data_IF_982907118973
#
_entry.id   IF_982907118973
#
_cell.length_a   1.000
_cell.length_b   1.000
_cell.length_c   1.000
_cell.angle_alpha   90.00
_cell.angle_beta   90.00
_cell.angle_gamma   90.00
#
_symmetry.space_group_name_H-M   'P 1'
#
loop_
_entity.id
_entity.type
_entity.pdbx_description
1 polymer ?
#
# COMPACT_ATOMS: atom_id res chain seq x y z
N UNK A 1 28.89 20.41 -15.99
CA UNK A 1 29.66 18.99 -16.20
C UNK A 1 28.38 18.17 -16.84
N UNK A 2 28.80 17.87 -17.93
CA UNK A 2 27.90 16.85 -18.63
C UNK A 2 27.80 15.40 -17.80
N UNK A 3 26.68 14.86 -17.27
CA UNK A 3 26.85 13.69 -16.50
C UNK A 3 26.72 12.74 -17.68
N UNK A 4 27.72 12.03 -18.40
CA UNK A 4 27.43 10.72 -18.59
C UNK A 4 27.28 9.48 -18.30
N UNK A 5 25.48 9.50 -17.64
CA UNK A 5 25.16 8.03 -17.68
C UNK A 5 25.97 6.91 -17.92
N UNK A 6 26.86 5.83 -17.56
CA UNK A 6 27.10 4.55 -17.75
C UNK A 6 25.75 3.76 -18.59
N UNK A 7 26.13 3.21 -19.51
CA UNK A 7 24.61 2.65 -20.32
C UNK A 7 24.63 1.38 -18.98
N UNK A 8 23.25 1.04 -18.76
CA UNK A 8 22.68 -0.52 -18.17
C UNK A 8 23.41 -1.28 -19.07
N UNK A 9 24.17 -2.39 -18.80
CA UNK A 9 24.20 -3.69 -19.61
C UNK A 9 23.19 -4.12 -19.25
N UNK A 10 22.25 -4.59 -20.08
CA UNK A 10 21.15 -5.54 -20.62
C UNK A 10 21.33 -6.72 -21.27
N UNK A 11 20.73 -7.69 -20.89
CA UNK A 11 21.03 -9.23 -20.70
C UNK A 11 19.90 -9.35 -22.39
N UNK A 12 21.01 -9.46 -23.72
CA UNK A 12 20.10 -9.72 -24.80
C UNK A 12 18.38 -9.99 -25.21
N UNK A 13 18.49 -11.06 -24.67
CA UNK A 13 16.92 -12.51 -24.12
C UNK A 13 15.98 -11.59 -23.16
N UNK A 14 16.24 -10.41 -22.60
CA UNK A 14 15.16 -10.29 -21.74
C UNK A 14 14.52 -9.53 -22.26
N UNK A 15 12.72 -9.54 -22.12
CA UNK A 15 11.81 -9.72 -22.56
C UNK A 15 11.62 -7.73 -22.22
N UNK A 16 10.93 -7.20 -23.16
CA UNK A 16 10.58 -5.84 -22.73
C UNK A 16 9.71 -5.30 -23.07
N UNK A 17 9.08 -4.56 -22.15
CA UNK A 17 7.69 -4.00 -22.55
C UNK A 17 7.64 -3.33 -23.69
N UNK A 18 6.32 -2.29 -23.97
CA UNK A 18 6.49 -1.49 -24.64
C UNK A 18 7.37 -0.21 -24.78
N UNK A 19 7.47 0.60 -23.66
CA UNK A 19 8.53 1.85 -23.34
C UNK A 19 9.74 1.12 -23.44
N UNK A 20 10.40 0.02 -23.46
CA UNK A 20 11.36 -0.13 -24.11
C UNK A 20 12.34 -0.72 -22.90
N UNK A 21 12.03 -0.99 -21.65
CA UNK A 21 11.92 -1.57 -20.56
C UNK A 21 11.85 -2.98 -19.78
N UNK A 22 12.93 -3.35 -19.32
CA UNK A 22 12.73 -4.92 -18.84
C UNK A 22 12.50 -4.94 -17.45
N UNK A 23 11.56 -5.53 -17.13
CA UNK A 23 11.25 -5.99 -15.67
C UNK A 23 12.04 -5.38 -14.12
N UNK A 24 14.13 -5.87 -14.49
CA UNK A 24 14.81 -5.15 -13.71
C UNK A 24 14.58 -3.90 -13.73
N UNK A 25 14.62 -2.94 -15.17
CA UNK A 25 14.50 -1.66 -14.59
C UNK A 25 13.48 -0.87 -13.94
N UNK A 26 12.10 -1.54 -13.34
CA UNK A 26 11.45 -1.50 -12.39
C UNK A 26 11.69 -1.91 -11.22
N UNK A 27 13.25 -2.72 -10.58
CA UNK A 27 13.37 -3.08 -9.53
C UNK A 27 14.14 -1.49 -8.67
N UNK A 28 14.10 -1.59 -7.16
CA UNK A 28 14.78 -0.39 -6.17
C UNK A 28 16.03 -1.20 -5.58
N UNK A 29 16.34 -1.12 -4.33
CA UNK A 29 17.49 -1.07 -3.71
C UNK A 29 16.75 -2.91 -3.34
N UNK A 30 17.83 -3.61 -2.98
CA UNK A 30 17.62 -4.42 -2.12
C UNK A 30 16.92 -4.56 -1.26
N UNK A 31 16.08 -5.44 -0.42
CA UNK A 31 15.39 -5.76 0.61
C UNK A 31 16.16 -5.89 1.85
N UNK A 32 15.72 -5.21 2.46
CA UNK A 32 16.29 -5.15 4.19
C UNK A 32 14.99 -5.94 4.99
N UNK A 33 14.08 -6.51 4.14
CA UNK A 33 13.06 -7.48 5.26
C UNK A 33 13.55 -8.31 5.46
N UNK A 34 12.81 -8.90 6.74
CA UNK A 34 12.63 -10.28 7.19
C UNK A 34 12.38 -11.25 5.97
N UNK A 35 13.15 -12.14 6.03
CA UNK A 35 13.13 -13.57 5.03
C UNK A 35 11.80 -14.00 4.75
N UNK A 36 11.15 -14.08 4.10
CA UNK A 36 9.54 -14.42 4.03
C UNK A 36 8.47 -13.62 4.23
N UNK A 37 8.67 -12.16 4.54
CA UNK A 37 8.14 -11.22 4.75
C UNK A 37 7.16 -11.12 3.54
N UNK A 38 5.94 -11.11 3.91
CA UNK A 38 4.91 -10.52 2.76
C UNK A 38 4.76 -9.50 2.30
N UNK A 39 5.73 -8.46 2.98
CA UNK A 39 5.69 -6.86 1.98
C UNK A 39 6.74 -7.42 0.72
N UNK A 40 7.71 -8.14 0.69
CA UNK A 40 8.63 -8.46 -0.45
C UNK A 40 7.63 -8.96 -1.28
N UNK A 41 7.01 -9.76 -1.49
CA UNK A 41 5.99 -9.71 -2.47
C UNK A 41 4.87 -9.25 -2.77
N UNK A 42 4.33 -7.90 -1.99
CA UNK A 42 3.58 -7.17 -2.31
C UNK A 42 4.56 -6.00 -3.48
N UNK A 43 5.85 -5.68 -2.92
CA UNK A 43 6.88 -5.01 -3.73
C UNK A 43 6.97 -5.31 -5.27
N UNK A 44 7.05 -6.88 -5.16
CA UNK A 44 7.48 -7.84 -6.32
C UNK A 44 6.13 -7.51 -7.42
N UNK A 45 4.85 -7.34 -6.49
CA UNK A 45 3.39 -7.53 -7.79
C UNK A 45 3.29 -5.90 -8.01
N UNK A 46 4.01 -4.75 -7.23
CA UNK A 46 3.84 -3.58 -7.65
C UNK A 46 4.87 -3.05 -8.96
N UNK A 47 6.30 -4.06 -8.76
CA UNK A 47 6.71 -4.00 -9.99
C UNK A 47 5.99 -4.91 -11.25
N UNK A 48 5.81 -5.81 -10.69
CA UNK A 48 4.76 -6.33 -12.02
C UNK A 48 4.24 -5.91 -12.39
N UNK A 49 2.69 -5.00 -12.34
CA UNK A 49 2.21 -4.14 -12.34
C UNK A 49 2.42 -3.17 -12.83
N UNK A 50 3.33 -2.60 -13.12
CA UNK A 50 3.76 -1.02 -13.12
C UNK A 50 4.83 -1.45 -14.56
N UNK A 51 5.40 -2.71 -14.70
CA UNK A 51 6.22 -3.12 -15.66
C UNK A 51 4.77 -3.88 -16.94
N UNK A 52 4.06 -4.09 -16.65
CA UNK A 52 2.95 -4.55 -17.65
C UNK A 52 2.13 -4.10 -18.25
N UNK A 53 1.76 -2.28 -16.97
CA UNK A 53 1.19 -1.55 -17.83
C UNK A 53 2.06 -0.47 -18.47
N UNK A 54 3.26 -0.54 -19.07
CA UNK A 54 4.17 0.10 -19.47
C UNK A 54 4.59 1.67 -18.83
N UNK A 55 4.66 1.41 -17.82
CA UNK A 55 5.05 2.73 -16.77
C UNK A 55 6.41 3.04 -16.82
N UNK A 56 6.07 4.39 -17.19
CA UNK A 56 7.94 4.82 -17.07
C UNK A 56 7.95 5.52 -16.00
N UNK A 57 9.00 4.89 -14.95
CA UNK A 57 9.30 5.02 -13.80
C UNK A 57 9.17 6.59 -13.06
N UNK A 58 9.85 7.24 -13.95
CA UNK A 58 10.17 8.82 -13.72
C UNK A 58 8.85 9.90 -13.40
N UNK A 59 8.05 8.56 -13.98
CA UNK A 59 6.26 9.54 -13.80
C UNK A 59 5.61 9.23 -12.80
N UNK A 60 6.11 8.60 -11.68
CA UNK A 60 5.51 7.89 -10.71
C UNK A 60 6.45 8.64 -9.65
N UNK A 61 5.37 9.19 -8.12
CA UNK A 61 5.64 9.68 -7.18
C UNK A 61 5.16 8.21 -5.80
N UNK A 62 6.25 7.68 -5.51
CA UNK A 62 5.50 6.90 -4.55
C UNK A 62 5.83 7.78 -2.70
N UNK A 63 5.32 7.25 -2.10
CA UNK A 63 5.25 8.02 -0.98
C UNK A 63 5.11 6.67 0.18
N UNK A 64 5.73 6.72 1.23
CA UNK A 64 5.59 5.98 2.89
C UNK A 64 4.85 6.77 3.90
N UNK A 65 5.28 6.06 4.92
CA UNK A 65 5.29 6.80 6.31
C UNK A 65 6.33 6.42 7.46
N UNK A 66 5.74 5.60 8.50
CA UNK A 66 6.59 5.10 9.17
C UNK A 66 6.83 3.57 9.54
N UNK A 67 7.81 2.61 10.00
CA UNK A 67 7.37 1.20 9.96
C UNK A 67 8.10 0.31 8.49
N UNK A 68 7.82 -0.91 8.92
CA UNK A 68 8.50 -1.48 7.90
C UNK A 68 8.03 -1.53 6.34
N UNK A 69 6.79 -1.85 6.13
CA UNK A 69 5.78 -0.88 5.01
C UNK A 69 6.67 0.03 4.48
N UNK A 70 7.20 1.05 5.47
CA UNK A 70 7.39 2.40 4.93
C UNK A 70 9.32 1.76 4.19
N UNK A 71 9.74 1.08 4.05
CA UNK A 71 10.71 0.55 3.55
C UNK A 71 10.57 0.17 1.77
N UNK A 72 9.43 -0.19 1.79
CA UNK A 72 9.03 -1.43 0.74
C UNK A 72 9.41 -0.27 -0.69
N UNK A 73 8.85 0.80 -0.67
CA UNK A 73 8.64 2.11 -1.60
C UNK A 73 10.56 1.87 -2.18
N UNK A 74 11.05 1.75 -1.44
CA UNK A 74 12.60 1.63 -1.43
C UNK A 74 12.97 0.68 -3.05
N UNK A 75 12.49 -0.70 -2.50
CA UNK A 75 12.24 -1.42 -3.41
C UNK A 75 12.19 -2.10 -4.36
N UNK A 76 11.24 -0.92 -5.06
CA UNK A 76 10.76 -0.84 -6.25
C UNK A 76 10.98 0.59 -7.41
N UNK A 77 10.44 0.24 -8.42
CA UNK A 77 10.91 2.06 -9.09
C UNK A 77 11.96 2.74 -8.83
N UNK A 78 13.06 2.49 -8.61
CA UNK A 78 13.94 2.94 -8.22
C UNK A 78 14.75 4.32 -8.95
N UNK A 79 14.12 4.29 -10.14
CA UNK A 79 14.36 5.61 -11.09
C UNK A 79 12.85 6.21 -10.94
N UNK A 80 12.53 6.50 -9.74
CA UNK A 80 10.91 7.34 -9.37
C UNK A 80 11.15 8.70 -8.50
N UNK A 81 10.53 9.19 -8.39
CA UNK A 81 10.16 10.36 -7.03
C UNK A 81 9.84 9.71 -5.86
N UNK A 82 10.89 9.81 -4.69
CA UNK A 82 9.91 8.97 -3.50
C UNK A 82 10.26 10.22 -2.83
N UNK A 83 8.99 10.26 -1.36
CA UNK A 83 8.62 10.97 -0.08
C UNK A 83 8.72 9.72 0.66
N UNK A 84 9.32 9.83 2.36
CA UNK A 84 9.39 9.12 3.12
C UNK A 84 8.67 9.84 4.11
N UNK A 85 7.73 10.04 4.97
CA UNK A 85 6.66 11.09 5.75
C UNK A 85 7.06 10.75 7.14
N UNK A 86 6.17 11.57 7.82
CA UNK A 86 6.36 11.38 9.11
C UNK A 86 4.93 10.20 9.47
N UNK A 87 5.08 9.52 10.82
CA UNK A 87 4.30 8.78 10.94
C UNK A 87 2.77 8.99 11.15
N UNK A 88 1.98 8.13 10.03
CA UNK A 88 0.66 8.53 9.60
C UNK A 88 0.71 9.90 8.63
N UNK A 89 1.34 10.22 8.30
CA UNK A 89 0.86 11.83 7.49
C UNK A 89 1.49 11.40 6.26
N UNK A 90 1.75 10.15 5.64
CA UNK A 90 1.66 9.80 3.93
C UNK A 90 0.47 10.42 3.28
N UNK A 91 -0.79 10.17 3.43
CA UNK A 91 -2.35 10.58 2.68
C UNK A 91 -1.96 12.10 2.54
N UNK A 92 -1.61 12.86 4.02
CA UNK A 92 -1.19 14.39 3.75
C UNK A 92 -0.80 14.95 2.76
N UNK A 93 0.55 14.36 2.52
CA UNK A 93 2.20 14.83 1.86
C UNK A 93 1.08 14.23 0.55
N UNK A 94 1.13 13.21 0.43
CA UNK A 94 0.33 12.64 -1.00
C UNK A 94 -0.50 13.61 -1.64
N UNK A 95 -1.33 13.99 -0.82
CA UNK A 95 -2.99 15.12 -1.27
C UNK A 95 -1.90 16.53 -1.62
N UNK A 96 -1.23 17.34 -1.27
CA UNK A 96 -0.26 17.73 -1.54
C UNK A 96 0.68 17.75 -2.96
N UNK A 97 1.33 16.67 -2.62
CA UNK A 97 2.12 16.41 -3.78
C UNK A 97 1.04 16.29 -5.36
N UNK A 98 0.25 15.52 -5.11
CA UNK A 98 -0.66 15.16 -6.14
C UNK A 98 -1.61 16.86 -6.81
N UNK A 99 -1.73 17.84 -5.93
CA UNK A 99 -2.36 19.17 -6.28
C UNK A 99 -0.99 19.69 -6.80
N UNK A 100 -0.06 19.63 -6.26
CA UNK A 100 0.82 20.77 -6.44
C UNK A 100 1.67 19.92 -8.08
N UNK A 101 1.14 18.50 -8.72
CA UNK A 101 1.79 18.09 -10.16
C UNK A 101 0.65 17.15 -10.25
N UNK A 102 -0.17 17.17 -11.25
CA UNK A 102 -1.26 16.39 -11.55
C UNK A 102 -1.13 15.77 -12.60
N UNK A 103 0.29 15.19 -13.18
CA UNK A 103 0.53 14.48 -14.24
C UNK A 103 1.81 13.40 -13.82
N UNK A 104 1.75 13.20 -12.63
CA UNK A 104 2.58 12.21 -12.14
C UNK A 104 1.11 11.18 -11.28
N UNK A 105 1.26 9.76 -11.50
CA UNK A 105 0.99 8.77 -10.99
C UNK A 105 1.88 9.04 -9.24
N UNK A 106 0.57 8.46 -8.47
CA UNK A 106 0.62 8.07 -7.05
C UNK A 106 0.82 6.93 -6.39
N UNK A 107 1.36 6.36 -5.95
CA UNK A 107 1.66 5.34 -5.09
C UNK A 107 1.90 5.72 -3.65
N UNK A 108 1.03 5.65 -2.85
CA UNK A 108 1.05 5.74 -1.53
C UNK A 108 1.17 4.17 -1.01
N UNK A 109 2.27 2.95 -0.25
CA UNK A 109 2.48 2.29 0.33
C UNK A 109 2.79 2.31 2.21
N UNK A 110 2.18 2.01 2.60
CA UNK A 110 1.64 1.79 4.64
C UNK A 110 1.69 0.99 4.76
N UNK A 111 1.93 1.29 6.18
CA UNK A 111 1.50 0.12 7.61
C UNK A 111 0.34 -0.12 7.45
N UNK A 112 -0.62 -0.58 8.31
CA UNK A 112 -1.41 -1.13 9.47
C UNK A 112 -1.35 -0.06 10.41
N UNK A 113 -0.49 -0.33 10.73
CA UNK A 113 -0.09 0.49 12.27
C UNK A 113 0.08 1.98 11.92
N UNK A 114 0.83 2.47 10.31
CA UNK A 114 0.64 3.82 10.14
C UNK A 114 -0.64 4.68 9.96
N UNK A 115 -1.53 3.76 8.69
CA UNK A 115 -3.04 3.81 7.96
C UNK A 115 -3.65 3.88 9.43
N UNK A 116 -3.94 2.41 9.99
CA UNK A 116 -5.43 2.25 11.23
C UNK A 116 -5.08 3.10 12.45
N UNK A 117 -4.20 3.11 12.97
CA UNK A 117 -3.82 3.49 13.96
C UNK A 117 -3.50 5.22 13.98
N UNK A 118 -2.34 5.86 13.91
CA UNK A 118 -1.75 6.95 13.62
C UNK A 118 -2.31 7.58 13.10
N UNK A 119 -2.90 7.49 11.56
CA UNK A 119 -2.78 7.88 10.32
C UNK A 119 -4.28 8.10 10.10
N UNK A 120 -5.34 7.50 10.91
CA UNK A 120 -7.03 7.26 10.84
C UNK A 120 -7.39 8.34 10.00
N UNK A 121 -7.14 9.70 10.56
CA UNK A 121 -7.76 10.73 10.24
C UNK A 121 -7.58 11.39 9.05
N UNK A 122 -6.14 11.04 8.78
CA UNK A 122 -5.48 11.14 7.15
C UNK A 122 -6.06 10.29 5.80
N UNK A 123 -5.68 9.11 6.59
CA UNK A 123 -6.94 7.93 5.91
C UNK A 123 -8.04 8.35 5.20
N UNK A 124 -9.16 8.72 6.68
CA UNK A 124 -10.34 9.18 6.32
C UNK A 124 -10.38 10.37 5.25
N UNK A 125 -9.61 11.39 5.33
CA UNK A 125 -9.90 12.72 4.77
C UNK A 125 -9.70 12.26 3.28
N UNK A 126 -8.56 11.93 2.68
CA UNK A 126 -7.75 11.72 1.64
C UNK A 126 -8.41 10.45 0.92
N UNK A 127 -9.39 9.91 1.80
CA UNK A 127 -10.71 8.35 0.36
C UNK A 127 -11.42 9.17 0.42
N UNK A 128 -11.95 10.45 1.51
CA UNK A 128 -13.11 11.24 0.97
C UNK A 128 -13.11 12.52 0.19
N UNK A 129 -11.96 12.74 -0.10
CA UNK A 129 -11.19 14.09 -0.98
C UNK A 129 -11.54 13.37 -2.63
N UNK A 130 -11.42 12.09 -2.30
CA UNK A 130 -10.95 11.76 -3.57
C UNK A 130 -9.82 11.38 -4.37
N UNK A 131 -8.82 11.96 -3.48
CA UNK A 131 -7.54 11.76 -3.76
C UNK A 131 -7.17 11.05 -5.29
N UNK A 132 -6.89 10.87 -6.15
CA UNK A 132 -6.19 10.28 -7.38
C UNK A 132 -5.01 9.57 -7.06
N UNK A 133 -5.13 8.18 -6.41
CA UNK A 133 -4.21 7.54 -5.99
C UNK A 133 -3.85 6.20 -5.77
N UNK A 134 -3.48 5.27 -5.34
CA UNK A 134 -3.12 3.95 -5.15
C UNK A 134 -3.00 3.84 -3.70
N UNK A 135 -3.16 3.87 -3.09
CA UNK A 135 -2.89 3.44 -1.71
C UNK A 135 -3.53 1.93 -1.15
N UNK A 136 -2.01 1.79 -1.32
CA UNK A 136 -1.72 -0.32 -0.46
C UNK A 136 -1.14 0.26 0.76
N UNK A 137 -2.02 -0.75 1.42
CA UNK A 137 -1.76 -0.82 3.09
C UNK A 137 -1.09 -2.42 2.98
N UNK A 138 -0.16 -2.78 3.50
CA UNK A 138 0.95 -3.90 4.07
C UNK A 138 0.13 -4.20 5.16
N UNK A 139 -0.81 -4.97 5.56
CA UNK A 139 -1.62 -4.91 7.31
C UNK A 139 -1.23 -6.26 7.29
N UNK A 140 -0.17 -6.25 8.16
CA UNK A 140 -0.20 -7.70 9.25
C UNK A 140 -0.58 -7.49 10.75
N UNK A 141 -1.06 -6.45 10.79
CA UNK A 141 -1.82 -6.71 12.55
C UNK A 141 -0.89 -5.95 13.97
N UNK A 142 0.54 -4.97 12.89
CA UNK A 142 1.16 -5.19 14.10
C UNK A 142 2.34 -3.87 13.54
N UNK A 143 2.83 -3.69 14.90
CA UNK A 143 4.10 -2.81 14.63
C UNK A 143 5.29 -3.24 14.49
N UNK A 144 5.80 -4.12 13.65
CA UNK A 144 6.52 -5.06 13.70
C UNK A 144 8.14 -4.42 13.41
N UNK A 145 8.21 -3.31 13.23
CA UNK A 145 9.46 -2.48 13.27
C UNK A 145 9.81 -2.30 14.85
N UNK A 146 9.20 -1.76 15.83
CA UNK A 146 9.07 -1.79 16.93
C UNK A 146 9.07 -3.10 18.07
N UNK A 147 8.95 -4.27 17.17
CA UNK A 147 8.92 -5.78 17.98
C UNK A 147 7.50 -6.08 18.59
N UNK A 148 6.38 -5.37 17.83
CA UNK A 148 5.34 -6.51 17.79
C UNK A 148 4.30 -5.87 18.85
N UNK A 149 4.08 -4.40 18.74
CA UNK A 149 3.14 -4.26 19.44
C UNK A 149 1.78 -3.93 18.21
N UNK A 150 0.43 -3.99 18.90
CA UNK A 150 -0.79 -4.31 18.47
C UNK A 150 -0.96 -3.13 17.13
N UNK A 151 -1.22 -3.20 16.27
CA UNK A 151 -1.77 -2.20 15.10
C UNK A 151 -3.39 -1.97 15.78
N UNK A 152 -4.26 -0.76 15.00
CA UNK A 152 -5.99 -0.90 15.14
C UNK A 152 -6.52 -1.98 14.24
N UNK A 153 -5.91 -2.77 13.40
CA UNK A 153 -6.18 -4.04 12.73
C UNK A 153 -5.96 -5.60 13.47
N UNK A 154 -5.36 -5.55 14.45
CA UNK A 154 -4.88 -6.48 15.21
C UNK A 154 -6.21 -7.49 15.75
N UNK A 155 -6.31 -8.94 15.50
CA UNK A 155 -7.60 -9.48 15.88
C UNK A 155 -7.58 -9.47 17.37
N UNK A 156 -8.96 -9.50 17.94
CA UNK A 156 -8.90 -9.74 19.14
C UNK A 156 -8.75 -10.99 19.76
N UNK A 157 -8.35 -10.95 20.54
CA UNK A 157 -7.70 -12.39 21.15
C UNK A 157 -6.38 -12.66 20.92
N UNK A 158 -5.51 -12.22 19.90
CA UNK A 158 -4.03 -12.34 19.43
C UNK A 158 -3.42 -12.11 20.32
N UNK A 159 -1.87 -12.60 20.65
CA UNK A 159 -1.06 -12.28 21.78
C UNK A 159 0.11 -11.55 21.41
N UNK A 160 0.71 -10.38 21.91
CA UNK A 160 1.90 -9.93 21.65
C UNK A 160 2.87 -11.11 22.12
N UNK A 161 4.03 -10.58 21.97
CA UNK A 161 5.76 -11.33 22.36
C UNK A 161 5.52 -11.70 23.82
N UNK A 162 5.37 -10.45 24.32
CA UNK A 162 5.27 -10.45 25.99
C UNK A 162 3.89 -10.89 26.78
N UNK A 163 2.95 -11.70 25.73
CA UNK A 163 1.83 -12.55 26.47
C UNK A 163 0.96 -11.61 26.72
N UNK A 164 0.93 -10.36 26.32
CA UNK A 164 -0.49 -9.37 26.31
C UNK A 164 -1.20 -9.75 25.22
N UNK A 165 -2.40 -9.84 25.53
CA UNK A 165 -3.74 -10.50 24.94
C UNK A 165 -4.39 -9.21 24.64
N UNK A 166 -4.57 -8.89 22.74
CA UNK A 166 -5.43 -7.82 22.33
C UNK A 166 -7.13 -7.57 23.23
N UNK A 167 -7.49 -7.02 23.55
CA UNK A 167 -8.72 -6.38 24.04
C UNK A 167 -10.00 -5.95 22.86
N UNK A 168 -9.64 -5.15 22.07
CA UNK A 168 -9.93 -4.54 21.42
C UNK A 168 -10.08 -4.89 20.21
N UNK A 169 -11.58 -4.22 19.54
CA UNK A 169 -11.83 -5.13 18.04
C UNK A 169 -10.81 -4.41 17.64
N UNK A 170 -11.01 -5.38 16.21
CA UNK A 170 -9.71 -4.72 14.95
C UNK A 170 -10.67 -4.02 13.91
N UNK A 171 -10.01 -2.42 13.63
CA UNK A 171 -10.41 -1.78 12.53
C UNK A 171 -10.38 -1.94 10.75
N UNK A 172 -11.51 -2.69 10.53
CA UNK A 172 -11.37 -2.64 8.66
C UNK A 172 -11.38 -1.52 7.50
N UNK A 173 -9.90 -1.25 7.81
CA UNK A 173 -9.70 -0.34 6.66
C UNK A 173 -10.51 -0.20 5.55
N UNK A 174 -10.93 -1.61 5.04
CA UNK A 174 -11.73 -1.52 3.18
C UNK A 174 -12.90 -1.36 3.88
N UNK A 175 -13.81 -1.95 4.96
CA UNK A 175 -14.98 -1.46 5.27
C UNK A 175 -14.96 0.34 5.61
N UNK A 176 -14.37 0.39 5.88
CA UNK A 176 -13.69 2.39 6.36
C UNK A 176 -13.36 2.82 5.14
N UNK A 177 -12.92 2.73 3.93
CA UNK A 177 -12.61 2.82 2.81
C UNK A 177 -13.96 3.04 1.78
N UNK A 178 -14.81 2.27 2.54
CA UNK A 178 -16.09 1.98 1.39
C UNK A 178 -17.02 2.97 1.79
N UNK A 179 -16.76 3.33 3.42
CA UNK A 179 -17.63 4.45 3.64
C UNK A 179 -17.34 5.56 3.78
N UNK A 180 -16.28 5.58 3.17
CA UNK A 180 -15.64 7.12 2.86
C UNK A 180 -15.62 7.93 1.40
N UNK A 181 -15.76 6.73 0.38
CA UNK A 181 -15.83 7.16 -0.87
C UNK A 181 -14.96 6.79 -1.77
N UNK A 182 -14.50 6.36 -1.34
CA UNK A 182 -13.00 5.45 -1.95
C UNK A 182 -13.83 4.86 -3.23
N UNK A 183 -13.39 5.10 -4.79
CA UNK A 183 -13.85 4.56 -5.80
C UNK A 183 -13.46 3.43 -6.40
N UNK A 184 -11.85 2.99 -5.80
CA UNK A 184 -11.44 1.52 -6.06
C UNK A 184 -11.42 1.01 -4.71
N UNK A 185 -11.79 -0.32 -4.57
CA UNK A 185 -11.74 -0.87 -2.77
C UNK A 185 -11.63 -2.15 -3.68
N UNK A 186 -10.67 -2.87 -2.73
CA UNK A 186 -9.60 -4.36 -2.63
C UNK A 186 -9.31 -5.01 -1.56
N UNK A 187 -9.21 -6.09 -1.53
CA UNK A 187 -8.32 -6.54 -0.48
C UNK A 187 -7.53 -7.84 -1.27
N UNK A 188 -6.17 -7.68 -1.41
CA UNK A 188 -5.57 -9.12 -1.61
C UNK A 188 -4.36 -9.98 -0.22
N UNK A 189 -4.06 -11.20 -0.65
CA UNK A 189 -3.22 -11.72 0.52
C UNK A 189 -2.02 -11.83 -0.68
N UNK A 190 -0.80 -11.23 -0.20
CA UNK A 190 0.17 -11.30 -0.46
C UNK A 190 0.99 -12.32 -0.58
N UNK A 191 0.44 -13.50 -0.39
CA UNK A 191 1.08 -14.84 -0.88
C UNK A 191 0.11 -15.27 -2.00
N UNK A 192 -1.11 -14.57 -2.93
CA UNK A 192 -1.93 -14.52 -4.02
C UNK A 192 -1.60 -13.67 -5.34
N UNK A 193 0.06 -13.55 -5.57
CA UNK A 193 0.05 -13.08 -6.84
C UNK A 193 -0.72 -12.36 -7.92
N UNK A 194 -1.63 -13.93 -8.36
CA UNK A 194 -1.93 -13.97 -9.62
C UNK A 194 -3.57 -13.25 -9.24
N UNK A 195 -4.02 -12.89 -7.93
CA UNK A 195 -4.84 -11.71 -7.73
C UNK A 195 -4.67 -10.77 -7.63
N UNK A 196 -3.44 -10.49 -6.83
CA UNK A 196 -2.66 -9.11 -6.40
C UNK A 196 -2.25 -8.32 -7.47
N UNK A 197 -1.52 -8.74 -8.51
CA UNK A 197 -1.23 -8.05 -9.36
C UNK A 197 -2.38 -7.12 -10.33
N UNK A 198 -3.68 -8.03 -10.82
CA UNK A 198 -4.56 -7.51 -11.57
C UNK A 198 -5.09 -6.65 -10.48
N UNK A 199 -5.21 -6.34 -8.96
CA UNK A 199 -5.82 -5.29 -8.60
C UNK A 199 -5.04 -4.32 -8.33
N UNK A 200 -3.55 -4.52 -8.27
CA UNK A 200 -2.73 -3.25 -8.19
C UNK A 200 -2.79 -2.79 -9.60
N UNK A 201 -2.84 -3.16 -10.22
CA UNK A 201 -2.87 -2.54 -12.00
C UNK A 201 -4.44 -2.21 -12.11
N UNK A 202 -5.65 -1.99 -11.78
CA UNK A 202 -6.49 -1.93 -11.32
C UNK A 202 -6.90 -0.50 -10.60
N UNK A 203 -6.04 -0.90 -9.32
CA UNK A 203 -6.00 0.92 -8.36
C UNK A 203 -5.09 2.01 -9.65
N UNK A 204 -3.64 1.39 -9.93
CA UNK A 204 -3.01 2.14 -10.50
C UNK A 204 -4.01 3.03 -11.80
N UNK A 205 -4.82 2.49 -12.42
CA UNK A 205 -5.21 2.64 -14.15
C UNK A 205 -6.71 3.46 -13.56
N UNK A 206 -7.00 3.42 -12.15
CA UNK A 206 -8.24 3.70 -11.73
C UNK A 206 -8.36 5.81 -11.30
N UNK A 207 -8.90 6.34 -11.99
CA UNK A 207 -8.94 7.69 -12.09
C UNK A 207 -9.29 8.77 -10.42
N UNK A 208 -9.62 7.63 -9.46
CA UNK A 208 -10.12 8.03 -8.25
C UNK A 208 -9.00 7.63 -7.12
N UNK A 209 -9.83 7.81 -6.26
CA UNK A 209 -9.05 7.62 -4.91
C UNK A 209 -9.51 5.77 -4.88
N UNK A 210 -8.76 5.23 -5.26
CA UNK A 210 -7.85 3.80 -5.42
C UNK A 210 -7.40 3.04 -3.54
N UNK A 211 -8.00 2.13 -3.26
CA UNK A 211 -7.66 1.87 -1.94
C UNK A 211 -7.66 0.14 -2.28
N UNK A 212 -6.30 -0.35 -1.59
CA UNK A 212 -5.92 -2.09 -1.65
C UNK A 212 -5.31 -2.11 -0.37
N UNK A 213 -6.20 -2.88 0.80
CA UNK A 213 -5.94 -3.82 1.63
C UNK A 213 -5.60 -5.06 1.84
N UNK A 214 -3.61 -5.57 1.95
CA UNK A 214 -3.05 -6.47 1.20
C UNK A 214 -2.59 -7.35 3.03
N UNK A 215 -3.57 -8.17 2.89
CA UNK A 215 -2.57 -8.92 4.27
C UNK A 215 -1.28 -9.54 3.95
N UNK A 216 -0.67 -9.20 4.84
CA UNK A 216 0.50 -9.79 4.44
C UNK A 216 1.46 -10.01 5.55
N UNK A 217 1.38 -11.53 6.19
CA UNK A 217 1.71 -12.11 7.39
C UNK A 217 3.32 -11.80 7.72
N UNK A 218 3.38 -11.47 9.18
CA UNK A 218 4.58 -11.29 9.32
C UNK A 218 5.94 -12.30 10.07
N UNK A 219 6.53 -12.42 9.64
CA UNK A 219 7.76 -13.76 10.10
C UNK A 219 8.12 -13.46 11.16
N UNK A 220 8.22 -12.09 11.85
CA UNK A 220 8.85 -12.15 13.49
C UNK A 220 7.87 -12.52 14.42
N UNK A 221 6.63 -12.80 14.22
CA UNK A 221 5.33 -13.15 15.67
C UNK A 221 5.84 -14.51 15.85
N UNK A 222 6.85 -15.10 15.37
CA UNK A 222 7.20 -16.38 15.82
C UNK A 222 8.36 -16.11 17.21
N UNK A 223 7.84 -15.79 18.01
CA UNK A 223 8.81 -15.47 19.26
C UNK A 223 8.26 -16.08 20.43
N UNK A 224 7.98 -17.26 20.45
CA UNK A 224 7.12 -18.43 21.58
C UNK A 224 8.32 -18.94 22.72
N UNK A 225 8.08 -19.71 23.40
CA UNK A 225 8.65 -20.96 24.67
C UNK A 225 8.81 -21.69 23.85
N UNK A 226 10.13 -22.31 23.60
CA UNK A 226 10.67 -23.37 22.41
C UNK A 226 10.22 -23.17 20.97
N UNK A 227 10.61 -21.83 20.44
CA UNK A 227 11.19 -21.84 18.98
C UNK A 227 12.44 -21.71 19.29
N UNK A 228 13.76 -22.42 18.86
CA UNK A 228 14.96 -21.51 18.52
C UNK A 228 14.91 -20.88 17.83
N UNK A 229 14.38 -20.05 17.78
CA UNK A 229 14.56 -18.17 17.20
C UNK A 229 13.59 -17.45 17.95
N UNK A 230 13.28 -18.09 19.23
CA UNK A 230 13.33 -17.32 20.42
C UNK A 230 14.25 -16.34 21.06
N UNK A 231 14.11 -15.29 21.37
CA UNK A 231 14.76 -13.91 22.10
C UNK A 231 15.80 -14.70 23.12
N UNK A 232 16.03 -15.72 23.79
CA UNK A 232 16.68 -16.34 24.62
C UNK A 232 17.12 -17.78 24.19
N UNK A 233 16.55 -17.88 23.29
CA UNK A 233 17.55 -19.06 22.61
C UNK A 233 18.94 -18.43 21.95
N UNK A 234 18.43 -17.60 21.03
CA UNK A 234 19.49 -16.42 20.08
C UNK A 234 20.25 -15.68 21.24
N UNK A 235 19.95 -15.56 22.35
CA UNK A 235 20.74 -14.96 23.48
C UNK A 235 21.29 -15.53 24.10
N UNK A 236 21.15 -17.16 24.28
CA UNK A 236 22.10 -17.97 25.09
C UNK A 236 23.14 -18.56 23.85
N UNK A 237 22.71 -18.69 22.53
CA UNK A 237 23.74 -19.17 21.47
C UNK A 237 24.17 -18.64 20.36
N UNK A 238 24.35 -17.11 21.08
CA UNK A 238 24.73 -16.03 19.82
C UNK A 238 26.07 -15.63 20.42
N UNK A 239 27.35 -15.87 19.84
CA UNK A 239 28.04 -14.87 20.43
C UNK A 239 28.10 -14.04 18.96
N UNK A 240 27.96 -13.06 19.30
CA UNK A 240 28.48 -11.59 18.88
C UNK A 240 28.16 -11.39 16.99
N UNK A 241 26.86 -11.47 16.45
CA UNK A 241 26.25 -10.85 15.30
C UNK A 241 25.54 -9.54 16.04
N UNK A 242 26.32 -8.53 15.56
CA UNK A 242 25.55 -6.94 16.28
C UNK A 242 24.67 -6.87 15.41
N UNK A 243 23.51 -6.73 15.54
CA UNK A 243 22.29 -5.64 15.19
C UNK A 243 21.45 -5.89 14.17
N UNK A 244 21.26 -7.77 14.02
CA UNK A 244 20.73 -8.04 12.42
C UNK A 244 19.83 -8.87 13.45
N UNK A 245 18.52 -8.56 13.57
CA UNK A 245 17.75 -9.89 13.94
C UNK A 245 17.60 -10.91 13.14
N UNK A 246 18.65 -11.83 13.53
CA UNK A 246 18.47 -13.16 12.60
C UNK A 246 17.57 -13.56 12.52
N UNK A 247 16.35 -14.03 12.13
CA UNK A 247 15.35 -14.82 11.26
C UNK A 247 15.29 -15.75 10.35
N UNK A 248 15.66 -17.00 10.91
CA UNK A 248 15.93 -18.07 10.29
C UNK A 248 15.04 -18.36 8.93
N UNK A 249 15.11 -17.95 7.88
CA UNK A 249 14.12 -18.32 6.60
C UNK A 249 13.57 -19.23 6.67
N UNK A 250 11.94 -18.46 6.66
CA UNK A 250 10.82 -18.99 6.83
C UNK A 250 10.52 -18.67 5.14
N UNK A 251 9.81 -19.82 4.77
CA UNK A 251 9.21 -19.78 3.45
C UNK A 251 8.00 -18.76 3.50
N UNK A 252 7.82 -17.89 2.91
CA UNK A 252 7.09 -17.15 2.22
C UNK A 252 6.03 -18.22 2.26
N UNK A 253 4.97 -17.70 2.67
CA UNK A 253 3.21 -18.40 2.80
C UNK A 253 2.58 -17.98 1.06
N UNK A 254 2.61 -18.73 0.22
CA UNK A 254 2.36 -18.74 -0.81
C UNK A 254 0.70 -19.82 -0.77
N UNK A 255 -0.22 -18.91 -2.32
CA UNK A 255 -1.42 -19.69 -2.00
C UNK A 255 -1.99 -19.63 -3.21
N UNK A 256 -2.77 -20.83 -4.02
CA UNK A 256 -3.56 -20.42 -5.22
C UNK A 256 -4.68 -20.85 -4.81
N UNK A 257 -5.20 -20.13 -5.38
CA UNK A 257 -7.30 -20.21 -5.11
C UNK A 257 -7.62 -19.29 -6.03
N UNK A 258 -8.70 -20.40 -6.33
CA UNK A 258 -9.83 -19.97 -7.67
C UNK A 258 -10.62 -18.89 -7.25
N UNK A 259 -11.52 -17.73 -8.04
CA UNK A 259 -12.64 -17.58 -7.83
C UNK A 259 -13.66 -18.35 -6.92
N UNK A 260 -14.51 -17.51 -5.59
CA UNK A 260 -15.52 -18.14 -5.15
C UNK A 260 -15.09 -19.20 -3.57
N UNK A 261 -13.43 -20.00 -4.16
CA UNK A 261 -12.93 -20.80 -3.22
C UNK A 261 -12.57 -20.29 -1.73
N UNK A 262 -12.80 -20.82 -0.40
CA UNK A 262 -12.77 -20.61 0.74
C UNK A 262 -11.04 -21.40 0.98
N UNK A 263 -10.17 -20.86 1.87
CA UNK A 263 -8.89 -21.53 2.41
C UNK A 263 -8.56 -21.03 3.15
N UNK A 264 -8.12 -21.95 4.33
CA UNK A 264 -8.02 -21.46 5.84
C UNK A 264 -5.97 -21.41 5.43
N UNK A 265 -5.24 -20.51 5.77
CA UNK A 265 -4.06 -20.34 5.74
C UNK A 265 -3.22 -20.34 6.80
N UNK A 266 -2.99 -20.97 7.15
CA UNK A 266 -1.61 -21.17 8.27
C UNK A 266 -0.50 -20.17 8.46
N UNK A 267 -1.10 -19.13 9.30
CA UNK A 267 0.09 -18.09 9.36
C UNK A 267 1.37 -18.30 10.08
N UNK A 268 2.37 -17.95 10.22
CA UNK A 268 3.72 -17.94 10.85
C UNK A 268 3.87 -18.25 12.18
N UNK A 269 2.69 -17.63 12.96
CA UNK A 269 2.35 -17.70 14.30
C UNK A 269 1.37 -18.64 14.73
N UNK A 270 1.13 -19.13 13.91
CA UNK A 270 0.25 -20.34 13.93
C UNK A 270 -1.03 -20.29 14.09
N UNK A 271 -1.71 -19.15 13.79
CA UNK A 271 -2.81 -18.74 13.82
C UNK A 271 -3.42 -18.91 11.94
N UNK A 272 -5.01 -19.26 11.98
CA UNK A 272 -5.98 -19.48 10.92
C UNK A 272 -6.44 -18.95 10.44
N UNK A 273 -6.19 -18.59 9.13
CA UNK A 273 -6.93 -17.09 8.47
C UNK A 273 -7.89 -17.35 7.56
N UNK A 274 -9.34 -17.54 7.37
CA UNK A 274 -9.47 -18.09 6.53
C UNK A 274 -10.29 -17.27 5.61
N UNK A 275 -9.23 -17.06 4.17
CA UNK A 275 -9.57 -16.00 2.88
C UNK A 275 -11.28 -17.06 2.49
N UNK A 276 -11.61 -16.22 1.61
CA UNK A 276 -13.15 -15.96 0.27
C UNK A 276 -12.46 -15.25 -0.35
N UNK A 277 -11.93 -15.78 -1.81
CA UNK A 277 -12.24 -15.47 -2.79
C UNK A 277 -13.48 -15.00 -3.62
N UNK A 278 -13.61 -13.85 -4.03
CA UNK A 278 -14.79 -13.44 -4.99
C UNK A 278 -15.66 -14.54 -5.97
N UNK A 279 -17.12 -14.31 -5.56
CA UNK A 279 -17.44 -15.53 -6.63
C UNK A 279 -17.63 -14.92 -8.25
N UNK A 280 -17.12 -15.27 -9.60
CA UNK A 280 -17.51 -14.82 -10.59
C UNK A 280 -18.68 -14.12 -10.98
N UNK A 281 -19.83 -14.37 -10.28
CA UNK A 281 -20.87 -13.45 -10.20
C UNK A 281 -21.07 -12.02 -9.18
N UNK A 282 -20.18 -11.88 -8.82
CA UNK A 282 -19.96 -11.05 -7.73
C UNK A 282 -19.96 -9.83 -8.16
N UNK A 283 -20.99 -8.13 -8.09
CA UNK A 283 -20.99 -7.21 -8.82
C UNK A 283 -20.20 -6.32 -8.19
N UNK A 284 -19.03 -5.60 -8.52
CA UNK A 284 -18.38 -4.49 -7.68
C UNK A 284 -18.84 -3.13 -8.09
N UNK A 285 -20.16 -2.88 -9.16
CA UNK A 285 -20.62 -1.88 -8.74
C UNK A 285 -21.32 -1.13 -7.39
N UNK A 286 -22.17 -2.06 -7.02
CA UNK A 286 -22.84 -1.42 -5.97
C UNK A 286 -22.01 -1.59 -4.51
N UNK A 287 -21.89 -0.16 -3.94
CA UNK A 287 -21.37 -0.37 -2.67
C UNK A 287 -21.79 -0.38 -1.42
N UNK A 288 -22.87 -0.56 -1.48
CA UNK A 288 -23.70 -1.37 -0.58
C UNK A 288 -24.18 -2.82 -0.25
N UNK A 289 -24.27 -3.70 -1.53
CA UNK A 289 -24.10 -4.90 -1.65
C UNK A 289 -22.09 -5.34 -1.51
N UNK A 290 -21.27 -4.26 -1.25
CA UNK A 290 -19.90 -4.64 -1.10
C UNK A 290 -19.74 -4.72 0.24
N UNK A 291 -20.45 -3.56 1.44
CA UNK A 291 -20.28 -3.68 2.60
C UNK A 291 -21.31 -4.74 3.14
N UNK A 292 -22.61 -4.85 2.70
CA UNK A 292 -23.55 -6.22 3.16
C UNK A 292 -23.12 -7.60 3.25
N UNK A 293 -21.85 -7.56 1.82
CA UNK A 293 -21.23 -9.21 2.11
C UNK A 293 -19.97 -8.92 2.44
N UNK A 294 -19.36 -8.13 2.58
CA UNK A 294 -18.19 -8.30 3.56
C UNK A 294 -18.74 -8.56 5.21
N UNK A 295 -19.35 -8.05 5.60
CA UNK A 295 -20.20 -8.15 6.46
C UNK A 295 -20.86 -9.52 6.81
N UNK A 296 -21.42 -9.95 6.02
CA UNK A 296 -22.02 -11.59 5.87
C UNK A 296 -21.11 -12.50 6.26
N UNK A 297 -19.83 -12.07 5.57
CA UNK A 297 -18.29 -12.99 5.69
C UNK A 297 -17.66 -12.69 7.00
N UNK A 298 -17.94 -11.91 7.75
CA UNK A 298 -17.29 -11.34 8.73
C UNK A 298 -17.72 -12.02 9.69
N UNK A 299 -19.23 -12.07 9.99
CA UNK A 299 -19.86 -13.04 10.46
C UNK A 299 -19.30 -14.67 10.85
N UNK A 300 -19.24 -15.23 9.32
CA UNK A 300 -18.60 -16.14 9.27
C UNK A 300 -17.09 -16.58 9.32
N UNK A 301 -16.45 -15.71 10.37
CA UNK A 301 -15.31 -15.61 10.16
C UNK A 301 -14.05 -15.72 9.11
N UNK A 302 -14.84 -15.24 7.67
CA UNK A 302 -13.90 -15.33 6.79
C UNK A 302 -13.66 -13.99 6.60
N UNK A 303 -12.43 -13.90 5.57
CA UNK A 303 -12.05 -12.82 4.86
C UNK A 303 -11.88 -12.28 3.61
N UNK A 304 -12.90 -11.92 2.85
CA UNK A 304 -13.19 -11.69 1.45
C UNK A 304 -11.51 -11.02 0.70
N UNK A 305 -11.53 -11.28 -0.62
CA UNK A 305 -10.57 -10.96 -1.08
C UNK A 305 -10.67 -11.07 -2.60
N UNK A 306 -10.14 -9.76 -3.25
CA UNK A 306 -10.47 -9.49 -4.82
C UNK A 306 -11.06 -8.29 -4.71
N UNK A 307 -11.79 -7.60 -6.05
CA UNK A 307 -12.53 -6.34 -5.91
C UNK A 307 -13.90 -6.21 -5.12
N UNK A 308 -13.80 -5.09 -4.39
CA UNK A 308 -14.92 -5.33 -3.55
C UNK A 308 -15.77 -4.30 -4.02
N UNK A 309 -15.48 -3.24 -4.99
CA UNK A 309 -15.84 -1.78 -5.54
C UNK A 309 -15.14 -1.15 -6.02
N UNK A 310 -15.23 -0.97 -7.57
CA UNK A 310 -15.40 0.16 -8.27
C UNK A 310 -16.37 1.35 -8.94
N UNK A 311 -16.25 2.19 -8.69
CA UNK A 311 -16.69 3.26 -9.30
C UNK A 311 -15.91 3.76 -10.69
N UNK A 312 -16.56 3.60 -11.78
CA UNK A 312 -15.89 3.59 -13.31
C UNK A 312 -16.13 5.29 -13.27
N UNK A 313 -17.01 6.29 -13.10
CA UNK A 313 -17.09 7.42 -13.57
C UNK A 313 -16.73 8.59 -12.19
N UNK A 314 -15.90 7.78 -11.35
CA UNK A 314 -15.36 8.62 -10.29
C UNK A 314 -14.59 9.64 -10.62
N UNK A 315 -14.89 11.07 -10.07
CA UNK A 315 -14.16 12.29 -9.99
C UNK A 315 -13.23 12.16 -9.39
N UNK A 316 -12.16 13.18 -9.15
CA UNK A 316 -10.82 13.25 -8.53
C UNK A 316 -10.90 14.48 -7.49
N UNK A 317 -9.63 14.71 -6.64
CA UNK A 317 -9.94 15.82 -6.39
C UNK A 317 -9.72 16.92 -7.41
N UNK A 318 -9.19 16.98 -8.13
CA UNK A 318 -8.29 17.80 -9.54
C UNK A 318 -10.06 18.97 -9.76
N UNK A 319 -10.73 17.61 -10.50
CA UNK A 319 -12.24 17.92 -11.05
C UNK A 319 -13.00 18.27 -9.97
N UNK A 320 -12.83 18.15 -8.75
CA UNK A 320 -13.77 18.42 -7.65
C UNK A 320 -13.49 20.14 -6.95
N UNK A 321 -12.14 20.49 -7.28
CA UNK A 321 -11.68 21.78 -7.18
C UNK A 321 -11.52 22.83 -8.38
N UNK A 322 -11.81 22.16 -9.69
CA UNK A 322 -11.73 22.81 -10.64
C UNK A 322 -10.43 23.29 -10.77
N UNK A 323 -9.59 22.85 -10.22
CA UNK A 323 -7.95 23.21 -10.54
C UNK A 323 -7.47 23.48 -11.99
N UNK A 324 -6.15 24.16 -12.06
CA UNK A 324 -5.55 24.03 -13.68
C UNK A 324 -5.52 23.14 -14.03
N UNK A 325 -5.39 23.12 -15.31
CA UNK A 325 -4.73 21.67 -16.36
C UNK A 325 -3.66 21.18 -16.62
N UNK A 326 -2.84 22.44 -16.20
CA UNK A 326 -1.32 22.16 -16.10
C UNK A 326 -0.67 22.20 -14.67
N UNK A 327 -0.07 21.24 -14.63
CA UNK A 327 0.42 21.26 -12.87
C UNK A 327 0.91 22.46 -12.55
N UNK A 328 0.94 22.72 -10.96
CA UNK A 328 1.38 24.24 -9.99
C UNK A 328 2.78 24.52 -11.21
N UNK A 329 3.58 23.49 -10.51
CA UNK A 329 5.41 23.60 -10.84
C UNK A 329 5.41 23.64 -12.39
N UNK A 330 4.77 23.75 -13.33
CA UNK A 330 5.16 24.36 -14.63
C UNK A 330 4.42 25.61 -14.51
N UNK A 331 3.83 26.51 -13.69
CA UNK A 331 3.07 27.74 -13.88
C UNK A 331 4.00 28.56 -13.58
N UNK A 332 4.34 29.57 -14.21
CA UNK A 332 5.16 31.09 -14.03
C UNK A 332 4.65 31.88 -12.94
N UNK A 333 5.88 32.84 -12.82
CA UNK A 333 4.74 33.38 -11.79
C UNK A 333 4.13 34.81 -12.16
N UNK A 334 3.91 34.68 -13.07
CA UNK A 334 2.61 36.19 -14.27
C UNK A 334 1.48 34.96 -14.08
N UNK A 335 1.44 33.45 -14.08
CA UNK A 335 0.35 32.80 -13.92
C UNK A 335 0.07 32.31 -12.28
N UNK A 336 1.37 32.62 -11.67
CA UNK A 336 0.54 32.20 -10.17
C UNK A 336 0.15 33.58 -9.04
N UNK A 337 0.93 34.72 -9.71
CA UNK A 337 0.44 36.09 -8.95
C UNK A 337 -0.34 36.55 -10.33
N UNK A 338 -1.36 37.27 -9.76
CA UNK A 338 -2.76 37.81 -10.73
C UNK A 338 -2.33 39.53 -10.67
N UNK A 339 -1.03 39.70 -9.85
CA UNK A 339 -0.74 41.39 -10.45
C UNK A 339 -1.17 42.32 -9.54
N UNK A 340 -0.62 43.92 -9.85
CA UNK A 340 -1.24 45.00 -8.81
C UNK A 340 -2.60 45.24 -9.11
N UNK A 341 -3.20 44.76 -10.72
CA UNK A 341 -3.88 45.82 -11.24
C UNK A 341 -5.41 44.88 -10.76
N UNK A 342 -4.95 43.25 -10.64
CA UNK A 342 -5.76 42.03 -10.17
C UNK A 342 -6.72 42.60 -8.83
N UNK A 343 -5.37 42.81 -7.93
CA UNK A 343 -5.98 43.37 -6.31
C UNK A 343 -6.56 44.72 -6.65
N UNK A 344 -6.11 45.30 -7.34
CA UNK A 344 -6.76 46.93 -7.40
C UNK A 344 -8.58 46.62 -7.59
N UNK A 345 -8.53 45.91 -8.76
CA UNK A 345 -9.82 45.58 -9.30
C UNK A 345 -10.53 44.85 -8.08
N UNK A 346 -9.76 43.91 -7.07
CA UNK A 346 -10.53 43.43 -6.05
C UNK A 346 -10.96 44.52 -5.02
N UNK A 347 -10.02 45.29 -4.68
CA UNK A 347 -9.91 46.49 -3.74
C UNK A 347 -10.87 47.18 -3.82
N UNK A 348 -11.65 47.65 -5.21
CA UNK A 348 -12.77 48.65 -5.73
C UNK A 348 -14.46 47.62 -5.54
N UNK A 349 -13.70 46.56 -6.00
CA UNK A 349 -15.36 45.75 -5.95
C UNK A 349 -15.92 45.51 -4.07
N UNK A 350 -14.94 46.06 -3.45
CA UNK A 350 -15.16 45.42 -2.12
C UNK A 350 -15.08 47.12 -1.04
N UNK A 351 -15.14 48.29 -2.22
CA UNK A 351 -15.83 49.47 -1.53
C UNK A 351 -17.22 49.96 -2.04
#
# INVERSE_FOLDING_TARGET
MTYLAKPKLRHPTLATNKVGYTRRDYEGKISTLCAGCGHDSISASIIEACWELDIEPHRVAKLSGIGCSSKTPDYFLGASHGFNTVHGRMPSVLTGANLANRDLLYLGVSGDGDSASIGLGQFAHAMRRGVRMAYIVENNGVYGLTKGQFSATADQGSKSKKGVVNSDSPVDLVAMALQLGASYVGRGFSGNKAQLVPLIKGAISHGGAAFIDVISPCVAFNNHPGSTKSYDYVREHNEAVSRIDFISGRDEITIDMGPGEVMDVRQHDGTLLRLRSLHPGYDPGDRQAAMAHMQRHQEMGEVVTGLLFVDPLASDLHTALNTSDRPLNALGPAELCPGAEALARLNASLR
#
